data_IF_133283537064
#
_entry.id   IF_133283537064
#
_cell.length_a   1.000
_cell.length_b   1.000
_cell.length_c   1.000
_cell.angle_alpha   90.00
_cell.angle_beta   90.00
_cell.angle_gamma   90.00
#
_symmetry.space_group_name_H-M   'P 1'
#
loop_
_entity.id
_entity.type
_entity.pdbx_description
1 polymer ?
#
# COMPACT_ATOMS: atom_id res chain seq x y z
N UNK A 1 21.11 -43.37 -47.71
CA UNK A 1 21.45 -42.81 -48.69
C UNK A 1 21.35 -41.23 -47.84
N UNK A 2 22.12 -40.67 -46.71
CA UNK A 2 23.23 -40.10 -46.93
C UNK A 2 22.80 -38.70 -47.43
N UNK A 3 22.61 -37.86 -46.80
CA UNK A 3 24.05 -36.08 -46.95
C UNK A 3 23.72 -35.64 -45.36
N UNK A 4 24.67 -35.22 -44.64
CA UNK A 4 24.92 -34.97 -43.62
C UNK A 4 25.70 -33.31 -44.22
N UNK A 5 24.32 -31.96 -43.62
CA UNK A 5 25.32 -31.10 -43.83
C UNK A 5 25.71 -29.93 -42.73
N UNK A 6 26.72 -29.64 -42.64
CA UNK A 6 27.21 -29.10 -41.25
C UNK A 6 26.86 -27.58 -40.99
N UNK A 7 26.57 -26.77 -40.41
CA UNK A 7 26.66 -25.38 -40.67
C UNK A 7 27.89 -24.35 -39.18
N UNK A 8 28.91 -24.30 -39.27
CA UNK A 8 29.22 -23.66 -38.64
C UNK A 8 29.15 -22.98 -37.60
N UNK A 9 29.49 -22.97 -36.44
CA UNK A 9 29.71 -22.03 -35.26
C UNK A 9 30.95 -20.93 -35.40
N UNK A 10 30.31 -19.59 -35.49
CA UNK A 10 31.37 -18.16 -35.52
C UNK A 10 31.13 -17.57 -33.97
N UNK A 11 31.68 -17.61 -33.69
CA UNK A 11 32.52 -16.61 -31.92
C UNK A 11 32.63 -15.88 -32.36
N UNK A 12 32.06 -15.05 -31.96
CA UNK A 12 31.94 -13.57 -32.08
C UNK A 12 32.50 -13.21 -30.45
N UNK A 13 33.96 -12.47 -30.29
CA UNK A 13 34.71 -12.00 -29.65
C UNK A 13 33.92 -10.56 -29.56
N UNK A 14 33.07 -9.98 -28.41
CA UNK A 14 33.32 -8.71 -28.06
C UNK A 14 34.18 -7.70 -26.99
N UNK A 15 35.43 -7.20 -27.66
CA UNK A 15 36.09 -5.88 -27.20
C UNK A 15 35.49 -5.45 -26.01
N UNK A 16 35.70 -5.56 -24.78
CA UNK A 16 35.87 -4.17 -23.44
C UNK A 16 36.60 -3.17 -24.18
N UNK A 17 35.70 -2.21 -24.00
CA UNK A 17 36.27 -0.93 -24.05
C UNK A 17 36.18 -0.35 -22.73
N UNK A 18 37.38 0.30 -22.09
CA UNK A 18 37.30 1.00 -20.67
C UNK A 18 37.40 1.99 -20.86
N UNK A 19 36.55 2.83 -20.07
CA UNK A 19 36.24 4.46 -20.09
C UNK A 19 36.69 5.19 -19.03
N UNK A 20 37.99 5.67 -19.16
CA UNK A 20 38.77 6.27 -17.50
C UNK A 20 37.92 7.14 -17.63
N UNK A 21 37.17 7.53 -16.52
CA UNK A 21 36.55 8.64 -15.64
C UNK A 21 37.69 9.38 -14.95
N UNK A 22 37.64 10.98 -15.78
CA UNK A 22 38.89 11.99 -15.23
C UNK A 22 38.06 12.36 -14.02
N UNK A 23 38.63 12.30 -12.87
CA UNK A 23 38.12 12.97 -11.40
C UNK A 23 38.45 14.37 -11.52
N UNK A 24 37.37 15.48 -11.71
CA UNK A 24 37.54 17.08 -11.34
C UNK A 24 37.35 17.00 -9.96
N UNK A 25 38.67 17.56 -9.68
CA UNK A 25 38.41 18.16 -8.28
C UNK A 25 37.80 19.51 -8.38
N UNK A 26 36.75 20.04 -7.20
CA UNK A 26 36.23 21.38 -7.38
C UNK A 26 37.03 21.81 -6.40
N UNK A 27 37.11 23.19 -5.94
CA UNK A 27 37.96 23.72 -5.02
C UNK A 27 36.83 24.95 -4.43
N UNK A 28 37.04 24.41 -3.02
CA UNK A 28 35.51 24.76 -1.95
C UNK A 28 36.33 26.26 -1.71
N UNK A 29 35.91 27.64 -2.00
CA UNK A 29 36.37 29.16 -1.70
C UNK A 29 35.75 28.69 -0.50
N UNK A 30 36.05 29.13 0.50
CA UNK A 30 35.30 29.72 1.94
C UNK A 30 35.70 31.20 1.98
N UNK A 31 34.40 31.61 2.09
CA UNK A 31 34.18 32.96 2.10
C UNK A 31 33.62 33.35 3.37
N UNK A 32 34.67 33.82 4.54
CA UNK A 32 34.32 34.60 6.31
C UNK A 32 33.90 35.92 6.11
N UNK A 33 32.34 35.83 6.22
CA UNK A 33 31.87 37.20 6.51
C UNK A 33 31.87 37.14 7.79
N UNK A 34 32.54 38.37 8.92
CA UNK A 34 32.75 38.75 9.89
C UNK A 34 31.61 39.30 10.06
N UNK A 35 30.56 39.63 10.88
CA UNK A 35 29.45 40.14 11.09
C UNK A 35 29.75 40.76 12.44
N UNK A 36 29.84 41.79 12.24
CA UNK A 36 29.93 42.60 13.66
C UNK A 36 28.94 42.91 14.48
N UNK A 37 28.38 42.17 15.68
CA UNK A 37 27.50 42.29 16.70
C UNK A 37 27.48 43.53 17.69
N UNK A 38 26.64 44.41 17.23
CA UNK A 38 26.60 45.74 18.29
C UNK A 38 25.35 45.26 18.95
N UNK A 39 26.08 45.16 20.91
CA UNK A 39 24.91 45.09 21.34
C UNK A 39 23.93 45.77 22.03
N UNK A 40 22.72 45.21 21.39
CA UNK A 40 21.55 45.95 22.55
C UNK A 40 20.70 44.86 23.23
N UNK A 41 21.25 45.26 24.32
CA UNK A 41 20.63 44.67 25.84
C UNK A 41 19.09 44.83 26.15
N UNK A 42 18.18 43.98 25.33
CA UNK A 42 16.61 44.47 25.13
C UNK A 42 16.44 43.01 26.43
N UNK A 43 16.05 44.21 27.77
CA UNK A 43 15.83 42.86 28.57
C UNK A 43 13.34 43.30 28.42
N UNK A 44 14.11 41.74 27.87
CA UNK A 44 12.30 41.09 27.66
C UNK A 44 11.79 40.60 29.18
N UNK A 45 11.17 40.71 30.06
CA UNK A 45 10.63 40.30 30.67
C UNK A 45 9.86 38.87 30.50
N UNK A 46 9.98 37.86 30.28
CA UNK A 46 9.20 36.77 30.10
C UNK A 46 7.75 36.73 31.43
N UNK A 47 6.64 36.93 30.34
CA UNK A 47 5.38 36.36 31.32
C UNK A 47 5.29 35.40 31.79
N UNK A 48 5.25 35.07 33.35
CA UNK A 48 5.11 33.91 34.00
C UNK A 48 3.59 33.44 33.62
N UNK A 49 3.73 32.43 32.90
CA UNK A 49 2.67 31.23 32.78
C UNK A 49 2.91 30.22 33.49
N UNK A 50 1.57 30.66 34.31
CA UNK A 50 1.27 28.89 35.42
C UNK A 50 0.91 28.16 34.57
N UNK A 51 1.35 26.97 34.42
CA UNK A 51 0.50 25.92 33.98
C UNK A 51 -1.21 25.59 33.85
N UNK A 52 -1.42 25.05 33.18
CA UNK A 52 -3.42 24.65 33.58
C UNK A 52 -3.02 23.29 34.74
N UNK A 53 -3.85 23.65 35.28
CA UNK A 53 -3.65 22.49 36.65
C UNK A 53 -4.34 21.67 36.04
N UNK A 54 -4.22 20.54 35.67
CA UNK A 54 -5.15 19.59 35.11
C UNK A 54 -5.31 18.69 36.10
N UNK A 55 -7.23 19.07 36.76
CA UNK A 55 -7.79 18.26 37.61
C UNK A 55 -8.15 16.65 37.35
N UNK A 56 -6.73 15.97 37.12
CA UNK A 56 -7.10 14.21 36.21
C UNK A 56 -7.75 13.66 37.38
N UNK A 57 -9.61 14.09 37.22
CA UNK A 57 -10.50 12.95 37.53
C UNK A 57 -11.15 12.27 36.20
N UNK A 58 -10.09 11.23 35.84
CA UNK A 58 -10.40 9.93 35.29
C UNK A 58 -10.88 8.76 36.23
N UNK A 59 -12.10 9.17 36.44
CA UNK A 59 -12.67 7.89 36.73
C UNK A 59 -12.57 7.15 35.34
N UNK A 60 -11.47 5.54 35.22
CA UNK A 60 -11.59 4.58 34.28
C UNK A 60 -12.77 3.97 34.24
N UNK A 61 -14.01 4.07 34.24
CA UNK A 61 -14.52 2.81 33.87
C UNK A 61 -14.16 2.44 32.62
N UNK A 62 -13.99 1.00 32.67
CA UNK A 62 -13.78 0.07 32.22
C UNK A 62 -14.71 0.20 30.90
N UNK A 63 -15.39 0.97 29.64
CA UNK A 63 -16.36 0.62 29.37
C UNK A 63 -16.36 -1.07 28.55
N UNK A 64 -17.23 -1.82 28.89
CA UNK A 64 -16.68 -3.37 28.27
C UNK A 64 -17.71 -2.46 26.75
N UNK A 65 -17.14 -2.76 25.49
CA UNK A 65 -17.39 -2.57 24.14
C UNK A 65 -18.43 -3.44 24.30
N UNK A 66 -20.35 -3.10 24.07
CA UNK A 66 -20.96 -3.88 23.51
C UNK A 66 -21.40 -3.94 22.15
N UNK A 67 -20.59 -4.66 21.59
CA UNK A 67 -20.25 -4.90 19.97
C UNK A 67 -22.06 -4.66 19.19
N UNK A 68 -22.89 -5.17 20.15
CA UNK A 68 -23.98 -5.14 19.16
C UNK A 68 -24.52 -3.94 19.14
N UNK A 69 -24.68 -2.81 19.84
CA UNK A 69 -25.07 -1.56 20.08
C UNK A 69 -24.22 -0.96 19.35
N UNK A 70 -22.89 -1.35 19.62
CA UNK A 70 -21.61 0.03 19.43
C UNK A 70 -21.20 0.35 17.97
N UNK A 71 -21.70 -0.76 17.53
CA UNK A 71 -21.33 -0.97 15.47
C UNK A 71 -22.45 -0.43 14.68
N UNK A 72 -22.01 1.06 14.49
CA UNK A 72 -22.66 1.92 13.70
C UNK A 72 -22.44 2.65 12.39
N UNK A 73 -21.21 1.87 12.06
CA UNK A 73 -20.57 2.20 10.64
C UNK A 73 -19.86 1.15 10.30
N UNK A 74 -19.72 1.20 8.75
CA UNK A 74 -18.44 0.32 8.23
C UNK A 74 -17.21 0.21 8.64
N UNK A 75 -16.91 1.25 8.98
CA UNK A 75 -15.50 1.44 9.84
C UNK A 75 -15.56 0.48 11.05
N UNK A 76 -16.43 0.65 12.37
CA UNK A 76 -16.51 -0.16 13.06
C UNK A 76 -16.71 -1.76 13.31
N UNK A 77 -16.71 -2.08 11.96
CA UNK A 77 -17.14 -3.47 11.55
C UNK A 77 -16.16 -4.17 10.85
N UNK A 78 -15.26 -3.35 10.19
CA UNK A 78 -13.60 -3.39 10.07
C UNK A 78 -12.40 -4.02 11.03
N UNK A 79 -12.69 -2.68 12.23
CA UNK A 79 -11.84 -2.83 13.10
C UNK A 79 -12.97 -4.39 14.32
N UNK A 80 -13.96 -4.97 14.00
CA UNK A 80 -14.33 -6.05 14.28
C UNK A 80 -13.98 -7.12 13.59
N UNK A 81 -14.05 -7.40 12.49
CA UNK A 81 -13.42 -8.17 11.95
C UNK A 81 -12.06 -8.81 12.16
N UNK A 82 -11.06 -7.40 12.15
CA UNK A 82 -9.19 -7.92 11.97
C UNK A 82 -9.13 -8.06 13.67
N UNK A 83 -10.41 -7.51 14.52
CA UNK A 83 -9.93 -8.32 16.47
C UNK A 83 -10.59 -9.54 16.39
N UNK A 84 -11.52 -9.90 15.74
CA UNK A 84 -11.91 -11.23 16.05
C UNK A 84 -11.57 -12.06 15.15
N UNK A 85 -10.94 -11.81 14.06
CA UNK A 85 -9.88 -12.67 14.01
C UNK A 85 -8.77 -13.24 14.11
N UNK A 86 -8.20 -11.99 14.94
CA UNK A 86 -7.04 -12.49 15.45
C UNK A 86 -7.49 -12.79 17.13
N UNK A 87 -8.38 -12.68 17.65
CA UNK A 87 -8.88 -13.67 18.81
C UNK A 87 -9.27 -14.61 18.38
N UNK A 88 -9.80 -15.29 17.55
CA UNK A 88 -10.23 -16.62 16.91
C UNK A 88 -9.07 -17.45 16.31
N UNK A 89 -7.82 -16.64 15.97
CA UNK A 89 -6.37 -17.35 15.27
C UNK A 89 -7.22 -17.55 13.57
N UNK A 90 -7.89 -16.86 13.19
CA UNK A 90 -8.26 -16.91 11.51
C UNK A 90 -7.59 -16.17 10.44
N UNK A 91 -7.47 -17.24 9.83
CA UNK A 91 -6.19 -16.40 8.53
C UNK A 91 -6.71 -15.82 7.09
N UNK A 92 -6.51 -14.83 6.74
CA UNK A 92 -7.29 -14.68 5.50
C UNK A 92 -7.46 -15.26 4.56
N UNK A 93 -6.63 -16.55 4.19
CA UNK A 93 -6.81 -17.37 3.16
C UNK A 93 -8.50 -18.31 4.09
N UNK A 94 -8.65 -18.28 5.02
CA UNK A 94 -9.41 -19.65 5.94
C UNK A 94 -10.45 -18.84 5.28
N UNK A 95 -10.83 -17.54 5.59
CA UNK A 95 -11.76 -16.42 5.24
C UNK A 95 -12.06 -16.45 3.63
N UNK A 96 -11.24 -16.57 3.01
CA UNK A 96 -11.12 -16.80 1.25
C UNK A 96 -11.71 -17.91 1.56
N UNK A 97 -11.58 -18.70 1.70
CA UNK A 97 -11.72 -20.15 1.23
C UNK A 97 -13.15 -20.16 1.84
N UNK A 98 -13.60 -19.96 3.14
CA UNK A 98 -15.06 -19.91 3.34
C UNK A 98 -16.24 -19.14 2.50
N UNK A 99 -15.70 -18.01 1.75
CA UNK A 99 -16.38 -17.38 0.82
C UNK A 99 -16.23 -17.68 -1.04
N UNK A 100 -15.43 -18.40 -0.86
CA UNK A 100 -15.05 -18.75 -2.46
C UNK A 100 -14.76 -17.99 -3.30
N UNK A 101 -13.94 -17.17 -2.68
CA UNK A 101 -13.09 -16.02 -3.47
C UNK A 101 -12.08 -16.02 -3.24
N UNK A 102 -11.24 -14.70 -4.34
CA UNK A 102 -9.90 -14.93 -3.84
C UNK A 102 -9.30 -14.32 -2.43
N UNK A 103 -8.12 -14.07 -1.90
CA UNK A 103 -7.58 -13.72 -0.50
C UNK A 103 -7.90 -12.28 -0.69
N UNK A 104 -7.16 -12.21 -1.98
CA UNK A 104 -6.53 -10.48 -1.77
C UNK A 104 -8.56 -9.87 -2.01
N UNK A 105 -9.22 -10.17 -2.63
CA UNK A 105 -10.52 -9.88 -2.76
C UNK A 105 -11.75 -9.72 -1.78
N UNK A 106 -11.04 -11.19 -0.55
CA UNK A 106 -11.68 -11.17 0.42
C UNK A 106 -11.74 -10.24 1.44
N UNK A 107 -10.05 -10.26 1.85
CA UNK A 107 -9.30 -9.24 2.30
C UNK A 107 -9.84 -7.74 2.48
N UNK A 108 -9.36 -7.22 1.01
CA UNK A 108 -10.11 -6.11 0.66
C UNK A 108 -11.57 -5.62 1.18
N UNK A 109 -12.51 -6.82 0.57
CA UNK A 109 -13.76 -6.46 1.23
C UNK A 109 -14.01 -6.64 3.29
N UNK A 110 -13.33 -7.49 3.31
CA UNK A 110 -13.29 -7.27 5.25
C UNK A 110 -12.64 -5.78 5.28
N UNK A 111 -11.69 -5.47 4.92
CA UNK A 111 -11.11 -3.74 5.08
C UNK A 111 -11.54 -2.90 4.74
N UNK A 112 -13.36 -2.89 3.95
CA UNK A 112 -14.37 -2.11 3.70
C UNK A 112 -13.88 -1.21 2.25
N UNK A 113 -13.48 -2.09 1.34
CA UNK A 113 -13.27 -1.31 0.25
C UNK A 113 -14.03 -1.94 -1.04
N UNK A 114 -15.18 -3.28 -0.74
CA UNK A 114 -15.69 -4.32 -1.32
C UNK A 114 -17.08 -4.21 -0.76
N UNK A 115 -18.73 -4.53 -1.20
CA UNK A 115 -19.73 -4.71 -0.91
C UNK A 115 -19.29 -6.31 -0.97
N UNK A 116 -20.05 -7.19 0.15
CA UNK A 116 -20.52 -8.24 -0.01
C UNK A 116 -22.00 -9.04 -0.56
N UNK A 117 -22.21 -9.89 -1.52
CA UNK A 117 -23.35 -10.37 -1.49
C UNK A 117 -23.90 -11.15 0.02
N UNK A 118 -24.97 -11.15 0.38
CA UNK A 118 -25.76 -11.82 1.23
C UNK A 118 -25.16 -13.04 1.93
N UNK A 119 -25.23 -13.98 0.80
CA UNK A 119 -24.41 -15.16 1.52
C UNK A 119 -23.32 -15.12 1.51
N UNK A 120 -22.46 -14.18 1.20
CA UNK A 120 -20.57 -14.41 1.05
C UNK A 120 -20.64 -13.53 3.47
N UNK A 121 -21.28 -11.91 2.95
CA UNK A 121 -21.36 -11.82 4.41
C UNK A 121 -21.78 -12.52 5.80
N UNK A 122 -22.55 -13.35 5.22
CA UNK A 122 -23.31 -14.29 6.32
C UNK A 122 -22.49 -15.52 6.41
N UNK A 123 -21.71 -16.07 5.91
CA UNK A 123 -20.31 -17.20 5.71
C UNK A 123 -19.02 -16.25 6.67
N UNK A 124 -18.89 -15.03 6.45
CA UNK A 124 -18.13 -14.31 7.42
C UNK A 124 -18.49 -13.66 8.21
N UNK A 125 -19.91 -13.82 8.83
CA UNK A 125 -20.37 -13.16 10.21
C UNK A 125 -20.54 -14.73 10.96
N UNK A 126 -20.65 -15.86 10.49
CA UNK A 126 -20.76 -17.27 10.91
C UNK A 126 -18.91 -17.27 11.71
N UNK A 127 -18.40 -17.39 10.57
CA UNK A 127 -16.68 -17.48 10.88
C UNK A 127 -16.18 -16.65 12.10
N UNK A 128 -16.50 -15.50 12.11
CA UNK A 128 -15.84 -14.41 12.59
C UNK A 128 -16.86 -13.91 14.21
N UNK A 129 -18.05 -14.53 14.26
CA UNK A 129 -19.00 -14.35 15.11
C UNK A 129 -19.76 -13.31 15.10
N UNK A 130 -19.72 -12.68 13.89
CA UNK A 130 -20.40 -10.81 13.92
C UNK A 130 -21.77 -10.85 14.39
N UNK A 131 -21.84 -9.49 14.97
CA UNK A 131 -23.10 -8.88 15.26
C UNK A 131 -24.04 -9.27 13.89
N UNK A 132 -26.13 -8.97 13.98
CA UNK A 132 -26.78 -9.43 12.61
C UNK A 132 -26.23 -7.90 12.36
N UNK A 133 -25.89 -6.90 12.85
CA UNK A 133 -25.86 -5.30 12.47
C UNK A 133 -24.72 -5.03 11.27
N UNK A 134 -23.73 -5.97 11.52
CA UNK A 134 -22.47 -6.15 11.03
C UNK A 134 -22.37 -7.10 9.63
N UNK A 135 -22.91 -8.08 10.04
CA UNK A 135 -23.60 -8.75 8.56
C UNK A 135 -24.64 -7.81 7.44
N UNK A 136 -25.43 -7.04 7.83
CA UNK A 136 -26.07 -6.31 6.77
C UNK A 136 -25.15 -4.94 6.57
N UNK A 137 -24.12 -4.45 7.23
CA UNK A 137 -22.81 -3.64 6.99
C UNK A 137 -21.90 -4.11 5.78
N UNK A 138 -22.00 -5.12 6.31
CA UNK A 138 -20.86 -5.88 4.62
C UNK A 138 -21.51 -5.68 3.36
N UNK A 139 -23.07 -5.85 3.24
CA UNK A 139 -23.49 -5.76 2.45
C UNK A 139 -23.75 -4.50 1.33
N UNK A 140 -23.41 -3.37 2.53
CA UNK A 140 -23.79 -2.23 1.93
C UNK A 140 -22.44 -1.23 1.01
N UNK A 141 -22.49 -0.35 -0.12
CA UNK A 141 -21.54 -0.01 -0.96
C UNK A 141 -20.96 0.76 0.32
N UNK A 142 -19.70 0.58 0.21
CA UNK A 142 -18.61 1.51 1.12
C UNK A 142 -17.90 2.38 0.21
N UNK A 143 -17.59 3.62 0.93
CA UNK A 143 -16.50 4.44 1.14
C UNK A 143 -14.95 3.88 0.51
N UNK A 144 -15.11 4.23 -1.05
CA UNK A 144 -14.08 3.71 -1.48
C UNK A 144 -12.31 4.65 -1.08
N UNK A 145 -11.28 3.94 -0.63
CA UNK A 145 -10.44 4.84 -0.84
C UNK A 145 -9.96 5.57 0.55
N UNK A 146 -9.35 4.97 1.95
CA UNK A 146 -9.97 4.99 3.01
C UNK A 146 -7.91 5.72 3.43
N UNK A 147 -7.25 5.57 2.44
CA UNK A 147 -6.11 5.99 3.04
C UNK A 147 -6.48 7.75 4.13
N UNK A 148 -5.78 7.93 4.77
CA UNK A 148 -5.84 9.15 6.05
C UNK A 148 -5.48 10.46 5.43
N UNK A 149 -4.15 9.83 4.57
CA UNK A 149 -3.11 10.77 4.40
C UNK A 149 -3.34 10.68 2.51
N UNK A 150 -2.60 12.22 1.54
CA UNK A 150 -2.27 11.89 0.30
C UNK A 150 -1.05 11.42 0.05
N UNK A 151 0.18 11.01 1.41
CA UNK A 151 1.29 10.67 0.96
C UNK A 151 1.27 9.51 2.33
N UNK A 152 1.48 8.41 2.50
CA UNK A 152 0.95 7.28 3.56
C UNK A 152 2.51 7.50 4.57
N UNK A 153 2.30 7.30 5.64
CA UNK A 153 2.96 7.30 6.68
C UNK A 153 3.46 6.06 6.43
N UNK A 154 2.60 5.02 6.52
CA UNK A 154 3.17 3.42 7.25
C UNK A 154 4.29 2.97 5.73
N UNK A 155 5.02 2.41 7.00
CA UNK A 155 6.34 1.91 5.73
C UNK A 155 6.52 1.14 4.81
N UNK A 156 5.14 0.12 5.03
CA UNK A 156 4.73 -0.57 3.84
C UNK A 156 4.08 -0.09 2.74
N UNK A 157 3.01 0.16 2.70
CA UNK A 157 2.35 1.41 1.88
C UNK A 157 3.22 2.36 1.41
N UNK A 158 3.84 2.99 1.82
CA UNK A 158 5.02 3.93 1.31
C UNK A 158 5.88 3.55 0.51
N UNK A 159 5.98 2.06 0.44
CA UNK A 159 6.94 1.23 -0.60
C UNK A 159 6.38 1.40 -2.00
N UNK A 160 4.99 1.02 -1.86
CA UNK A 160 4.27 1.62 -3.19
C UNK A 160 3.68 2.77 -3.98
N UNK A 161 3.83 3.50 -3.18
CA UNK A 161 3.28 5.27 -3.45
C UNK A 161 4.94 5.61 -3.87
N UNK A 162 6.29 5.22 -3.28
CA UNK A 162 7.54 5.25 -3.99
C UNK A 162 7.76 4.72 -5.35
N UNK A 163 7.19 3.46 -5.22
CA UNK A 163 7.03 2.54 -6.58
C UNK A 163 6.66 2.79 -8.05
N UNK A 164 5.22 3.95 -7.73
CA UNK A 164 4.75 4.61 -8.47
C UNK A 164 5.15 5.53 -8.94
N UNK A 165 5.76 6.49 -7.93
CA UNK A 165 6.32 7.62 -7.58
C UNK A 165 7.85 7.74 -9.21
N UNK A 166 8.64 6.14 -9.01
CA UNK A 166 9.76 5.84 -9.85
C UNK A 166 9.61 5.53 -11.08
N UNK A 167 8.38 4.55 -11.12
CA UNK A 167 8.35 3.99 -12.67
C UNK A 167 6.58 4.32 -13.04
N UNK A 168 6.09 5.08 -12.39
CA UNK A 168 4.93 5.37 -12.74
C UNK A 168 4.70 6.07 -14.36
N UNK A 169 5.79 6.74 -14.56
CA UNK A 169 5.94 7.64 -16.13
C UNK A 169 6.55 6.16 -16.72
N UNK A 170 7.35 5.31 -16.34
CA UNK A 170 7.70 4.22 -17.48
C UNK A 170 6.25 3.05 -17.63
N UNK A 171 5.75 2.90 -16.50
CA UNK A 171 4.49 2.38 -17.00
C UNK A 171 3.43 3.07 -17.94
N UNK A 172 3.37 4.42 -18.02
CA UNK A 172 3.16 5.12 -18.91
C UNK A 172 3.55 4.97 -20.03
N UNK A 173 4.42 5.27 -20.50
CA UNK A 173 5.15 5.20 -21.79
C UNK A 173 5.35 3.40 -22.17
N UNK A 174 5.38 2.82 -21.53
CA UNK A 174 5.56 1.09 -21.91
C UNK A 174 3.98 0.82 -22.41
N UNK A 175 3.38 1.46 -21.77
CA UNK A 175 1.77 0.61 -22.33
C UNK A 175 1.28 1.46 -22.71
N UNK A 176 1.88 2.54 -23.28
CA UNK A 176 1.03 3.77 -24.55
C UNK A 176 1.94 3.04 -26.04
N UNK A 177 2.98 2.53 -25.59
CA UNK A 177 3.63 1.89 -26.91
C UNK A 177 3.27 1.05 -26.71
N UNK A 178 3.20 0.02 -26.80
CA UNK A 178 2.05 -1.56 -26.95
C UNK A 178 0.20 -1.16 -27.22
N UNK A 179 0.17 -0.41 -26.39
CA UNK A 179 -1.45 -0.33 -26.68
C UNK A 179 -1.99 0.53 -27.29
N UNK A 180 -1.30 1.93 -26.97
CA UNK A 180 -1.61 2.85 -27.49
C UNK A 180 -2.01 3.94 -26.40
N UNK A 181 -2.58 5.37 -26.74
CA UNK A 181 -3.24 6.07 -25.69
C UNK A 181 -4.68 5.50 -25.19
N UNK A 182 -4.57 5.77 -23.91
CA UNK A 182 -5.76 4.93 -22.61
C UNK A 182 -4.96 4.48 -21.31
N UNK A 183 -6.13 3.83 -20.75
CA UNK A 183 -5.71 3.10 -19.64
C UNK A 183 -5.92 1.96 -19.06
N UNK A 184 -5.16 1.65 -17.94
CA UNK A 184 -5.33 0.22 -17.33
C UNK A 184 -6.51 0.35 -16.20
N UNK A 185 -7.59 -0.83 -16.73
CA UNK A 185 -8.94 -0.46 -15.58
C UNK A 185 -8.55 -1.26 -14.12
N UNK A 186 -8.47 -0.18 -12.83
CA UNK A 186 -8.47 -0.87 -11.94
C UNK A 186 -10.23 -1.28 -11.27
N UNK A 187 -10.87 -1.42 -12.12
CA UNK A 187 -12.52 -1.98 -11.78
C UNK A 187 -12.37 -3.55 -12.58
N UNK A 188 -12.38 -3.56 -13.66
CA UNK A 188 -12.07 -4.83 -14.21
C UNK A 188 -10.33 -4.92 -14.20
N UNK A 189 -10.57 -5.83 -12.96
CA UNK A 189 -8.92 -5.75 -12.57
C UNK A 189 -8.80 -7.18 -11.87
N UNK A 190 -7.23 -7.83 -11.51
CA UNK A 190 -7.16 -9.12 -11.45
C UNK A 190 -5.93 -8.52 -10.41
N UNK A 191 -5.61 -9.38 -8.99
CA UNK A 191 -4.38 -9.19 -8.68
C UNK A 191 -4.03 -10.42 -7.71
N UNK A 192 -2.79 -10.59 -7.53
CA UNK A 192 -2.82 -11.51 -6.64
C UNK A 192 -1.01 -11.74 -5.78
N UNK A 193 -0.97 -12.35 -5.36
CA UNK A 193 -0.04 -12.48 -4.24
C UNK A 193 1.07 -13.08 -3.41
N UNK A 194 2.07 -13.61 -3.95
CA UNK A 194 2.34 -14.56 -3.37
C UNK A 194 3.97 -14.82 -2.79
N UNK A 195 4.07 -15.21 -1.59
CA UNK A 195 5.48 -15.50 -1.41
C UNK A 195 6.07 -16.71 -2.24
N UNK A 196 7.61 -15.94 -2.75
CA UNK A 196 8.23 -16.74 -3.59
C UNK A 196 9.93 -16.34 -3.46
N UNK A 197 10.75 -17.19 -3.85
CA UNK A 197 12.00 -17.63 -3.07
C UNK A 197 12.23 -16.64 -4.59
N UNK A 198 13.69 -16.17 -3.88
CA UNK A 198 15.00 -15.30 -4.92
C UNK A 198 15.88 -16.41 -5.35
N UNK A 199 17.20 -16.02 -6.27
CA UNK A 199 18.01 -16.59 -6.60
C UNK A 199 18.91 -16.91 -5.14
N UNK A 200 18.81 -15.98 -4.30
CA UNK A 200 19.60 -16.45 -2.69
C UNK A 200 18.97 -16.89 -1.37
N UNK A 201 17.52 -17.58 -2.23
CA UNK A 201 16.61 -18.32 -1.45
C UNK A 201 16.01 -16.99 -0.12
N UNK A 202 16.27 -16.26 -0.11
CA UNK A 202 15.58 -15.18 0.26
C UNK A 202 14.46 -15.04 -0.11
N UNK A 203 13.32 -15.05 0.64
CA UNK A 203 11.64 -14.40 0.92
C UNK A 203 11.32 -13.27 -0.15
N UNK A 204 10.57 -13.36 -1.26
CA UNK A 204 10.35 -12.47 -1.93
C UNK A 204 8.68 -12.21 -1.53
N UNK A 205 8.24 -10.84 -2.49
CA UNK A 205 6.95 -10.77 -2.36
C UNK A 205 6.64 -10.49 -3.77
N UNK A 206 5.97 -11.62 -4.74
CA UNK A 206 5.62 -11.34 -5.82
C UNK A 206 3.51 -10.99 -5.86
N UNK A 207 3.17 -9.72 -6.86
CA UNK A 207 2.55 -9.06 -7.20
C UNK A 207 2.60 -9.20 -8.32
N UNK A 208 1.24 -10.24 -9.22
CA UNK A 208 0.74 -9.51 -10.36
C UNK A 208 -0.52 -9.50 -10.58
N UNK A 209 -0.46 -8.25 -10.84
CA UNK A 209 -1.61 -7.45 -11.79
C UNK A 209 -1.98 -7.31 -13.23
N UNK A 210 -3.48 -7.43 -13.41
CA UNK A 210 -4.07 -7.54 -14.48
C UNK A 210 -5.43 -6.91 -14.56
N UNK A 211 -5.20 -5.95 -15.44
CA UNK A 211 -6.43 -4.52 -15.54
C UNK A 211 -6.96 -4.78 -16.89
N UNK A 212 -8.00 -5.15 -17.88
CA UNK A 212 -8.47 -4.38 -18.92
C UNK A 212 -7.80 -3.20 -19.62
N UNK A 213 -7.67 -3.36 -20.58
CA UNK A 213 -7.12 -2.06 -21.34
C UNK A 213 -8.46 -1.29 -21.90
N UNK A 214 -8.49 -0.13 -21.32
CA UNK A 214 -9.39 0.73 -21.99
C UNK A 214 -8.77 1.82 -22.81
N UNK A 215 -9.16 1.98 -24.49
CA UNK A 215 -8.33 3.37 -24.74
C UNK A 215 -9.81 4.16 -24.76
N UNK A 216 -8.70 5.92 -25.15
CA UNK A 216 -9.31 6.82 -25.27
C UNK A 216 -10.20 6.74 -26.47
N UNK A 217 -11.64 7.29 -26.25
CA UNK A 217 -12.23 7.32 -27.87
C UNK A 217 -11.65 8.60 -28.35
N UNK A 218 -11.23 8.75 -29.83
CA UNK A 218 -11.12 9.76 -30.62
C UNK A 218 -12.48 10.50 -31.14
N UNK A 219 -12.14 11.48 -30.95
CA UNK A 219 -13.35 12.56 -31.29
C UNK A 219 -13.22 12.76 -32.87
#
# INVERSE_FOLDING_TARGET
MVQRSGGAVTTSTAAASAMTVARTRSASATNSLRFLRKGTTCKHQRPKVTPPVFSSSSSSSSRTIDWENDVVSRNDVTELIVFNRIKMNVTWSELASSVNKSKEWTTSACLGQHSMSKSEAEKVGTLLHLPPVAVKLLQTVPYKGSLPTQVPTDPLIYRFYELVNVYGTTFKELIHEEFGDGIMSAIDFNMDLQKTKGELDEDRVTITMSGKYLPYKKY
#
